data_IF_030705456403
#
_entry.id   IF_030705456403
#
_cell.length_a   1.000
_cell.length_b   1.000
_cell.length_c   1.000
_cell.angle_alpha   90.00
_cell.angle_beta   90.00
_cell.angle_gamma   90.00
#
_symmetry.space_group_name_H-M   'P 1'
#
loop_
_entity.id
_entity.type
_entity.pdbx_description
1 polymer ?
#
# COMPACT_ATOMS: atom_id res chain seq x y z
N UNK A 1 31.25 -35.95 44.40
CA UNK A 1 31.77 -35.26 43.17
C UNK A 1 31.43 -36.13 41.72
N UNK A 2 32.20 -37.32 41.19
CA UNK A 2 31.72 -38.09 40.32
C UNK A 2 30.47 -38.59 39.97
N UNK A 3 29.39 -38.44 40.69
CA UNK A 3 27.84 -38.26 40.02
C UNK A 3 27.70 -36.46 39.52
N UNK A 4 28.05 -35.41 40.10
CA UNK A 4 27.90 -33.85 39.65
C UNK A 4 27.89 -34.12 37.90
N UNK A 5 29.44 -34.25 38.23
CA UNK A 5 30.08 -34.49 36.66
C UNK A 5 29.63 -35.50 35.48
N UNK A 6 28.22 -36.49 36.00
CA UNK A 6 28.11 -36.89 35.17
C UNK A 6 25.99 -36.34 34.91
N UNK A 7 25.65 -35.90 35.86
CA UNK A 7 24.52 -35.17 35.54
C UNK A 7 24.89 -34.01 34.53
N UNK A 8 25.69 -33.00 34.68
CA UNK A 8 25.86 -32.14 34.30
C UNK A 8 26.39 -32.14 32.65
N UNK A 9 27.10 -33.68 32.34
CA UNK A 9 26.83 -34.00 30.86
C UNK A 9 25.79 -34.20 30.37
N UNK A 10 25.09 -34.93 31.32
CA UNK A 10 23.83 -35.13 30.51
C UNK A 10 22.73 -34.24 30.20
N UNK A 11 22.88 -32.99 30.82
CA UNK A 11 22.32 -32.17 30.84
C UNK A 11 22.69 -31.08 29.83
N UNK A 12 23.68 -31.00 29.82
CA UNK A 12 24.22 -30.54 28.51
C UNK A 12 24.25 -30.57 27.11
N UNK A 13 24.39 -32.28 27.13
CA UNK A 13 23.77 -33.17 25.81
C UNK A 13 22.15 -32.65 25.24
N UNK A 14 21.70 -32.46 26.83
CA UNK A 14 19.79 -32.56 26.32
C UNK A 14 19.73 -31.05 25.71
N UNK A 15 20.79 -30.11 26.68
CA UNK A 15 20.11 -28.75 26.77
C UNK A 15 20.88 -27.96 25.04
N UNK A 16 22.05 -28.84 24.40
CA UNK A 16 22.27 -29.31 23.29
C UNK A 16 21.36 -29.54 22.43
N UNK A 17 20.83 -30.75 22.37
CA UNK A 17 19.78 -31.16 21.49
C UNK A 17 18.32 -30.37 21.29
N UNK A 18 18.21 -29.69 22.63
CA UNK A 18 16.72 -28.88 22.32
C UNK A 18 16.43 -27.52 22.48
N UNK A 19 17.88 -27.11 22.95
CA UNK A 19 18.30 -25.88 23.08
C UNK A 19 18.77 -24.93 21.68
N UNK A 20 19.65 -25.26 21.46
CA UNK A 20 20.37 -24.94 19.43
C UNK A 20 19.46 -25.37 19.04
N UNK A 21 18.34 -26.49 18.48
CA UNK A 21 17.24 -26.10 17.43
C UNK A 21 16.01 -24.98 18.14
N UNK A 22 15.99 -24.85 19.38
CA UNK A 22 14.83 -24.11 19.64
C UNK A 22 15.74 -22.72 19.00
N UNK A 23 16.59 -22.39 19.43
CA UNK A 23 17.10 -21.14 19.55
C UNK A 23 17.04 -20.93 17.71
N UNK A 24 18.20 -21.65 16.72
CA UNK A 24 17.76 -21.69 15.29
C UNK A 24 16.47 -21.22 14.87
N UNK A 25 15.45 -22.06 15.13
CA UNK A 25 13.95 -22.32 14.73
C UNK A 25 13.57 -20.76 14.93
N UNK A 26 13.51 -20.20 16.30
CA UNK A 26 12.97 -18.92 17.26
C UNK A 26 13.91 -18.28 16.29
N UNK A 27 15.62 -18.01 16.23
CA UNK A 27 16.37 -17.16 15.22
C UNK A 27 15.98 -16.43 13.62
N UNK A 28 15.31 -18.00 13.44
CA UNK A 28 14.65 -17.69 11.81
C UNK A 28 13.35 -17.38 11.56
N UNK A 29 12.87 -17.65 12.28
CA UNK A 29 11.70 -17.30 12.26
C UNK A 29 11.58 -15.63 12.71
N UNK A 30 12.16 -14.89 13.93
CA UNK A 30 12.22 -13.43 13.77
C UNK A 30 13.29 -12.99 12.96
N UNK A 31 13.68 -13.37 11.86
CA UNK A 31 14.66 -12.74 10.89
C UNK A 31 13.61 -13.03 9.81
N UNK A 32 13.26 -13.57 9.15
CA UNK A 32 11.76 -13.81 8.37
C UNK A 32 10.38 -12.65 8.46
N UNK A 33 10.65 -12.78 9.34
CA UNK A 33 9.40 -11.73 9.78
C UNK A 33 9.68 -10.37 9.85
N UNK A 34 10.76 -9.86 10.04
CA UNK A 34 11.29 -8.39 9.46
C UNK A 34 11.54 -8.19 7.99
N UNK A 35 11.78 -9.80 7.20
CA UNK A 35 11.58 -9.56 5.79
C UNK A 35 9.69 -9.13 5.66
N UNK A 36 9.37 -10.24 5.92
CA UNK A 36 7.93 -10.40 5.80
C UNK A 36 7.34 -8.95 5.76
N UNK A 37 7.57 -8.16 7.37
CA UNK A 37 6.55 -6.89 7.40
C UNK A 37 7.17 -5.72 6.29
N UNK A 38 8.14 -5.74 5.45
CA UNK A 38 8.57 -5.06 4.36
C UNK A 38 7.86 -5.23 3.07
N UNK A 39 7.34 -6.27 2.80
CA UNK A 39 6.68 -7.06 1.73
C UNK A 39 5.34 -6.73 1.86
N UNK A 40 4.95 -7.27 3.25
CA UNK A 40 3.58 -6.54 3.48
C UNK A 40 2.99 -5.05 3.29
N UNK A 41 4.41 -4.31 3.93
CA UNK A 41 3.91 -2.62 3.71
C UNK A 41 3.84 -2.39 1.97
N UNK A 42 4.85 -2.87 0.90
CA UNK A 42 4.51 -2.94 -0.13
C UNK A 42 3.20 -3.34 -0.83
N UNK A 43 2.81 -4.40 -0.57
CA UNK A 43 1.63 -5.03 -0.60
C UNK A 43 0.44 -4.17 -0.41
N UNK A 44 0.41 -4.02 1.38
CA UNK A 44 -0.84 -2.67 0.88
C UNK A 44 -0.77 -1.92 0.42
N UNK A 45 -0.06 -1.01 -0.04
CA UNK A 45 0.29 0.19 -0.59
C UNK A 45 -0.81 -0.28 -2.20
N UNK A 46 0.16 -1.13 -2.82
CA UNK A 46 -0.57 -1.75 -3.95
C UNK A 46 -1.97 -2.65 -4.32
N UNK A 47 -2.30 -3.05 -3.45
CA UNK A 47 -3.78 -3.31 -2.74
C UNK A 47 -4.68 -2.14 -3.05
N UNK A 48 -3.96 -1.20 -2.13
CA UNK A 48 -5.21 0.20 -1.59
C UNK A 48 -5.12 0.66 -2.92
N UNK A 49 -4.45 0.89 -3.64
CA UNK A 49 -4.26 1.70 -5.07
C UNK A 49 -5.00 0.71 -6.19
N UNK A 50 -5.29 -0.20 -6.18
CA UNK A 50 -6.16 -1.07 -6.92
C UNK A 50 -7.12 -0.83 -6.55
N UNK A 51 -7.83 -1.49 -5.15
CA UNK A 51 -8.94 -1.47 -4.38
C UNK A 51 -9.82 -0.12 -3.75
N UNK A 52 -8.88 1.00 -4.27
CA UNK A 52 -9.32 2.35 -3.97
C UNK A 52 -10.51 2.61 -4.33
N UNK A 53 -11.09 2.43 -5.98
CA UNK A 53 -12.86 2.46 -6.26
C UNK A 53 -13.61 1.80 -6.08
N UNK A 54 -13.09 0.32 -5.34
CA UNK A 54 -13.92 -0.43 -4.84
C UNK A 54 -14.75 0.18 -3.45
N UNK A 55 -13.76 0.55 -2.66
CA UNK A 55 -14.12 1.01 -1.06
C UNK A 55 -14.24 2.30 -1.08
N UNK A 56 -14.46 2.82 -1.63
CA UNK A 56 -15.06 4.40 -1.34
C UNK A 56 -16.55 4.66 -1.87
N UNK A 57 -17.31 4.30 -0.70
CA UNK A 57 -18.63 5.14 -0.53
C UNK A 57 -18.33 6.02 -1.86
N UNK A 58 -20.53 6.22 -2.12
CA UNK A 58 -20.63 7.44 -2.67
C UNK A 58 -20.89 8.39 -2.16
N UNK A 59 -20.37 8.81 -0.82
CA UNK A 59 -20.12 9.51 -0.12
C UNK A 59 -18.71 10.33 -0.38
N UNK A 60 -17.26 9.81 -0.04
CA UNK A 60 -15.99 10.21 -0.36
C UNK A 60 -15.99 10.75 -2.15
N UNK A 61 -16.52 10.15 -2.74
CA UNK A 61 -16.33 10.08 -4.18
C UNK A 61 -16.92 11.61 -4.47
N UNK A 62 -18.28 11.72 -3.74
CA UNK A 62 -18.83 13.22 -3.75
C UNK A 62 -18.28 14.40 -3.26
N UNK A 63 -17.65 13.96 -1.94
CA UNK A 63 -16.83 14.86 -1.29
C UNK A 63 -15.66 15.36 -2.14
N UNK A 64 -14.83 14.38 -2.85
CA UNK A 64 -14.11 14.73 -3.80
C UNK A 64 -14.43 15.26 -4.89
N UNK A 65 -15.28 15.26 -5.93
CA UNK A 65 -16.21 15.88 -7.03
C UNK A 65 -16.38 17.29 -6.62
N UNK A 66 -16.54 18.04 -5.17
CA UNK A 66 -16.69 19.13 -5.04
C UNK A 66 -14.77 19.32 -5.03
N UNK A 67 -13.94 19.75 -6.12
CA UNK A 67 -13.51 20.63 -6.75
C UNK A 67 -13.22 21.75 -7.49
N UNK A 68 -13.08 22.85 -6.13
CA UNK A 68 -13.38 24.41 -7.17
C UNK A 68 -13.12 24.31 -7.93
N UNK A 69 -11.76 24.32 -8.54
CA UNK A 69 -11.25 24.24 -9.75
C UNK A 69 -10.79 23.08 -10.83
N UNK A 70 -10.98 23.38 -12.27
CA UNK A 70 -11.01 22.02 -13.23
C UNK A 70 -9.27 21.88 -13.05
N UNK A 71 -9.32 20.63 -13.79
CA UNK A 71 -7.70 20.57 -14.00
C UNK A 71 -6.61 20.70 -14.77
N UNK A 72 -7.49 21.20 -15.58
CA UNK A 72 -6.79 22.01 -17.22
C UNK A 72 -6.04 23.36 -16.67
N UNK A 73 -6.66 24.04 -15.63
CA UNK A 73 -6.77 25.65 -15.20
C UNK A 73 -4.83 25.11 -14.60
N UNK A 74 -4.70 24.47 -13.51
CA UNK A 74 -3.78 24.08 -12.77
C UNK A 74 -2.59 23.08 -13.73
N UNK A 75 -3.04 22.09 -14.35
CA UNK A 75 -1.55 21.49 -15.39
C UNK A 75 -1.62 22.46 -16.61
N UNK A 76 -2.17 23.57 -16.93
CA UNK A 76 -1.63 24.38 -18.24
C UNK A 76 -2.05 23.61 -19.25
N UNK A 77 -3.07 22.40 -19.44
CA UNK A 77 -2.97 22.22 -20.33
C UNK A 77 -3.39 22.08 -21.78
N UNK A 78 -2.39 22.38 -23.11
CA UNK A 78 -2.65 22.87 -24.15
C UNK A 78 -4.31 22.85 -25.11
N UNK A 79 -4.52 23.26 -25.59
CA UNK A 79 -6.15 23.00 -26.64
C UNK A 79 -6.32 21.75 -26.76
N UNK A 80 -5.20 20.91 -27.56
CA UNK A 80 -5.06 19.64 -27.94
C UNK A 80 -5.46 18.98 -26.82
N UNK A 81 -4.87 18.91 -25.79
CA UNK A 81 -4.95 18.20 -24.73
C UNK A 81 -6.38 18.23 -24.08
N UNK A 82 -6.50 19.45 -24.14
CA UNK A 82 -8.25 19.92 -23.44
C UNK A 82 -9.03 19.09 -24.27
N UNK A 83 -9.02 19.23 -25.74
CA UNK A 83 -9.66 18.08 -27.07
C UNK A 83 -9.79 16.80 -26.93
N UNK A 84 -9.32 16.22 -26.18
CA UNK A 84 -9.03 14.68 -25.41
C UNK A 84 -9.31 14.45 -24.45
N UNK A 85 -9.56 15.35 -23.46
CA UNK A 85 -9.88 14.90 -22.54
C UNK A 85 -11.32 15.47 -21.85
N UNK A 86 -11.78 14.13 -21.58
CA UNK A 86 -13.21 14.15 -21.00
C UNK A 86 -13.60 14.94 -20.12
N UNK A 87 -12.66 15.01 -19.38
CA UNK A 87 -12.64 16.24 -17.80
C UNK A 87 -12.72 17.90 -18.23
N UNK A 88 -13.00 17.69 -19.64
CA UNK A 88 -12.61 19.49 -20.38
C UNK A 88 -14.46 19.99 -20.23
N UNK A 89 -15.21 18.96 -21.04
CA UNK A 89 -16.57 19.18 -20.80
C UNK A 89 -17.40 19.33 -19.60
N UNK A 90 -16.78 18.06 -17.90
CA UNK A 90 -17.44 18.02 -17.36
C UNK A 90 -16.62 19.18 -15.86
N UNK A 91 -16.44 20.00 -15.86
CA UNK A 91 -15.88 21.02 -15.05
C UNK A 91 -16.06 19.97 -13.50
N UNK A 92 -17.30 20.42 -13.03
CA UNK A 92 -17.91 19.83 -11.92
C UNK A 92 -17.28 18.37 -11.55
N UNK A 93 -16.58 17.59 -12.35
CA UNK A 93 -16.61 15.99 -12.12
C UNK A 93 -14.40 16.14 -12.22
N UNK A 94 -14.37 15.17 -11.20
CA UNK A 94 -12.44 15.79 -11.39
C UNK A 94 -12.34 14.54 -12.20
N UNK A 95 -11.39 14.76 -13.20
CA UNK A 95 -10.43 14.76 -13.88
C UNK A 95 -10.10 12.83 -14.18
N UNK A 96 -9.58 12.58 -12.89
CA UNK A 96 -9.20 11.13 -12.32
C UNK A 96 -10.53 9.96 -11.93
N UNK A 97 -11.67 10.69 -11.70
CA UNK A 97 -13.01 9.86 -11.63
C UNK A 97 -13.58 9.25 -12.90
N UNK A 98 -13.45 10.38 -13.94
CA UNK A 98 -13.66 10.49 -15.49
C UNK A 98 -12.80 9.12 -15.87
N UNK A 99 -11.66 9.40 -15.46
CA UNK A 99 -10.98 8.34 -16.41
C UNK A 99 -10.37 7.00 -15.89
N UNK A 100 -11.34 6.75 -14.01
CA UNK A 100 -11.63 5.48 -13.02
C UNK A 100 -12.47 4.83 -14.26
N UNK A 101 -13.61 5.62 -14.37
CA UNK A 101 -14.66 5.39 -15.30
C UNK A 101 -14.54 4.66 -16.52
N UNK A 102 -13.12 5.43 -17.49
CA UNK A 102 -13.81 5.24 -19.12
C UNK A 102 -12.52 3.62 -19.09
N UNK A 103 -11.26 4.14 -17.93
CA UNK A 103 -10.14 2.63 -18.23
C UNK A 103 -10.31 1.99 -17.16
N UNK A 104 -11.51 1.75 -16.57
CA UNK A 104 -11.60 0.72 -14.73
C UNK A 104 -10.27 0.92 -14.34
N UNK A 105 -9.58 1.28 -14.20
CA UNK A 105 -8.13 1.45 -13.25
C UNK A 105 -7.43 2.91 -13.80
N UNK A 106 -7.35 2.81 -12.00
CA UNK A 106 -6.15 4.68 -12.10
C UNK A 106 -4.50 4.53 -12.60
N UNK A 107 -4.68 4.91 -13.31
CA UNK A 107 -3.20 4.71 -14.14
C UNK A 107 -2.49 5.48 -12.39
N UNK A 108 -0.55 5.05 -12.48
CA UNK A 108 -0.06 5.91 -11.76
C UNK A 108 0.39 6.74 -11.65
N UNK A 109 0.14 7.88 -12.59
CA UNK A 109 0.25 8.87 -13.08
C UNK A 109 -0.98 10.04 -12.09
N UNK A 110 -1.94 9.54 -12.23
CA UNK A 110 -3.20 9.87 -11.44
C UNK A 110 -3.01 9.99 -9.75
N UNK A 111 -2.10 8.45 -9.25
CA UNK A 111 -1.72 8.52 -7.98
C UNK A 111 -0.80 9.34 -7.51
N UNK A 112 -0.41 10.13 -7.93
CA UNK A 112 0.45 11.25 -7.28
C UNK A 112 0.28 12.38 -7.81
N UNK A 113 -1.03 12.61 -8.64
CA UNK A 113 -1.36 13.93 -8.44
C UNK A 113 -1.90 14.47 -7.06
N UNK A 114 -1.21 15.74 -7.37
CA UNK A 114 -2.28 17.00 -5.72
C UNK A 114 -3.92 16.66 -5.89
N UNK A 115 -4.12 16.55 -6.93
CA UNK A 115 -5.89 16.73 -6.67
C UNK A 115 -6.20 15.00 -6.27
N UNK A 116 -5.53 14.10 -6.84
CA UNK A 116 -5.69 12.68 -6.12
C UNK A 116 -5.77 12.54 -4.90
N UNK A 117 -4.43 13.08 -4.35
CA UNK A 117 -4.08 13.17 -2.85
C UNK A 117 -4.82 13.87 -2.08
N UNK A 118 -5.06 15.51 -2.13
CA UNK A 118 -6.51 16.01 -1.43
C UNK A 118 -7.86 15.38 -1.49
N UNK A 119 -8.14 14.28 -2.62
CA UNK A 119 -9.73 14.00 -2.60
C UNK A 119 -8.84 12.63 -1.77
N UNK A 120 -7.93 12.13 -1.49
CA UNK A 120 -7.38 10.64 -0.45
C UNK A 120 -7.33 11.38 0.60
N UNK A 121 -6.93 12.59 1.26
CA UNK A 121 -6.63 13.09 2.32
C UNK A 121 -8.02 13.19 3.33
N UNK A 122 -9.05 13.17 2.70
CA UNK A 122 -10.66 13.16 3.12
C UNK A 122 -10.98 12.18 2.90
#
# INVERSE_FOLDING_TARGET
MQSLDAVGVMIGLFVVRLGVPLLLTAGLVWWLKGLDARWQAEAWADYAAENWGRTTGPETLRQAATTESPCWKSHDCSAEKRANCAAYGRPTVPCWLLRLRREGKLPRTCIGCERFARARAH
#
